data_IF_340128260867
#
_entry.id   IF_340128260867
#
_cell.length_a   1.000
_cell.length_b   1.000
_cell.length_c   1.000
_cell.angle_alpha   90.00
_cell.angle_beta   90.00
_cell.angle_gamma   90.00
#
_symmetry.space_group_name_H-M   'P 1'
#
loop_
_entity.id
_entity.type
_entity.pdbx_description
1 polymer ?
#
# COMPACT_ATOMS: atom_id res chain seq x y z
N UNK A 1 44.23 -63.91 -18.93
CA UNK A 1 46.35 -64.48 -18.48
C UNK A 1 46.42 -63.82 -17.18
N UNK A 2 45.94 -63.88 -15.82
CA UNK A 2 47.07 -64.50 -15.17
C UNK A 2 47.60 -63.55 -14.45
N UNK A 3 47.92 -63.11 -13.20
CA UNK A 3 47.71 -63.86 -11.66
C UNK A 3 48.11 -63.05 -10.88
N UNK A 4 47.37 -63.18 -9.61
CA UNK A 4 47.67 -62.26 -8.36
C UNK A 4 49.13 -62.39 -7.46
N UNK A 5 48.96 -61.32 -6.99
CA UNK A 5 49.48 -62.20 -5.71
C UNK A 5 49.28 -60.79 -4.93
N UNK A 6 48.87 -60.95 -3.43
CA UNK A 6 48.87 -60.40 -1.74
C UNK A 6 49.83 -60.24 -0.71
N UNK A 7 50.00 -59.60 -0.31
CA UNK A 7 50.47 -59.57 0.97
C UNK A 7 50.90 -58.28 1.93
N UNK A 8 50.11 -57.94 2.55
CA UNK A 8 50.54 -57.89 4.59
C UNK A 8 50.95 -57.05 4.66
N UNK A 9 49.91 -56.79 5.88
CA UNK A 9 50.46 -55.90 7.65
C UNK A 9 51.74 -55.31 7.77
N UNK A 10 51.56 -54.25 8.29
CA UNK A 10 52.68 -54.30 9.15
C UNK A 10 52.28 -52.79 10.13
N UNK A 11 51.72 -53.01 11.55
CA UNK A 11 51.49 -52.02 12.56
C UNK A 11 52.39 -51.30 13.30
N UNK A 12 52.68 -49.89 13.45
CA UNK A 12 53.53 -49.49 13.99
C UNK A 12 52.62 -48.02 14.67
N UNK A 13 52.25 -48.48 15.75
CA UNK A 13 51.40 -47.41 17.23
C UNK A 13 52.73 -46.59 17.45
N UNK A 14 51.97 -45.00 16.90
CA UNK A 14 52.78 -44.15 17.66
C UNK A 14 51.87 -43.17 18.73
N UNK A 15 52.03 -43.09 19.96
CA UNK A 15 51.39 -41.99 20.58
C UNK A 15 52.06 -40.96 20.22
N UNK A 16 51.17 -40.39 20.61
CA UNK A 16 52.07 -38.45 20.40
C UNK A 16 50.28 -37.30 20.97
N UNK A 17 50.95 -36.89 21.82
CA UNK A 17 50.84 -35.67 22.92
C UNK A 17 49.59 -35.07 21.96
N UNK A 18 48.58 -35.03 23.00
CA UNK A 18 47.35 -33.72 23.03
C UNK A 18 47.92 -32.23 23.24
N UNK A 19 48.16 -31.46 22.30
CA UNK A 19 47.75 -30.06 22.16
C UNK A 19 46.62 -29.41 22.69
N UNK A 20 45.86 -28.75 23.45
CA UNK A 20 44.55 -28.54 23.64
C UNK A 20 44.72 -27.42 22.72
N UNK A 21 44.16 -26.39 21.54
CA UNK A 21 43.73 -25.63 21.23
C UNK A 21 42.71 -25.65 21.30
N UNK A 22 42.45 -23.91 22.51
CA UNK A 22 40.96 -23.76 22.40
C UNK A 22 40.52 -23.13 21.31
N UNK A 23 39.77 -23.70 20.52
CA UNK A 23 38.93 -22.96 19.30
C UNK A 23 37.71 -22.15 20.03
N UNK A 24 37.97 -20.76 19.67
CA UNK A 24 36.90 -20.00 20.08
C UNK A 24 35.61 -19.68 19.18
N UNK A 25 34.48 -20.80 19.24
CA UNK A 25 33.19 -20.78 17.86
C UNK A 25 32.52 -19.44 18.89
N UNK A 26 32.33 -18.24 18.34
CA UNK A 26 31.72 -17.91 18.35
C UNK A 26 30.09 -17.74 17.79
N UNK A 27 29.51 -19.20 18.16
CA UNK A 27 28.28 -19.00 18.08
C UNK A 27 27.27 -17.41 18.18
N UNK A 28 27.32 -16.90 17.07
CA UNK A 28 25.98 -16.09 16.75
C UNK A 28 25.01 -16.72 17.32
N UNK A 29 24.45 -16.10 18.42
CA UNK A 29 23.07 -16.92 19.42
C UNK A 29 22.06 -16.02 18.06
N UNK A 30 21.60 -16.49 17.39
CA UNK A 30 20.37 -16.29 16.68
C UNK A 30 19.20 -16.45 17.88
N UNK A 31 19.20 -15.00 17.77
CA UNK A 31 18.09 -14.05 19.12
C UNK A 31 16.22 -15.07 18.01
N UNK A 32 15.99 -16.19 18.86
CA UNK A 32 14.72 -16.44 18.24
C UNK A 32 13.92 -15.25 18.13
N UNK A 33 13.48 -15.11 17.41
CA UNK A 33 12.07 -13.88 17.20
C UNK A 33 11.11 -14.36 18.38
N UNK A 34 10.74 -13.71 19.07
CA UNK A 34 9.99 -13.97 20.43
C UNK A 34 8.67 -13.92 19.59
N UNK A 35 8.01 -15.07 19.53
CA UNK A 35 6.42 -15.38 19.17
C UNK A 35 5.75 -15.03 20.28
N UNK A 36 5.88 -13.74 20.08
CA UNK A 36 3.91 -13.07 20.81
C UNK A 36 2.72 -13.52 20.22
N UNK A 37 2.25 -14.45 21.15
CA UNK A 37 0.67 -15.23 21.15
C UNK A 37 -0.06 -14.23 20.52
N UNK A 38 -0.75 -14.19 19.82
CA UNK A 38 -1.48 -13.12 19.23
C UNK A 38 -2.89 -13.28 20.67
N UNK A 39 -3.20 -11.91 21.84
CA UNK A 39 -3.83 -12.24 22.47
C UNK A 39 -5.34 -12.74 22.04
N UNK A 40 -5.97 -13.29 22.77
CA UNK A 40 -7.38 -14.09 22.05
C UNK A 40 -8.47 -12.98 22.41
N UNK A 41 -9.35 -12.87 21.44
CA UNK A 41 -10.33 -11.80 21.21
C UNK A 41 -10.79 -11.21 22.32
N UNK A 42 -10.02 -10.74 23.31
CA UNK A 42 -10.47 -9.84 24.30
C UNK A 42 -11.47 -9.04 24.51
N UNK A 43 -11.45 -8.22 23.06
CA UNK A 43 -12.53 -7.45 22.85
C UNK A 43 -12.78 -7.25 21.66
N UNK A 44 -14.00 -6.92 21.01
CA UNK A 44 -14.74 -6.63 19.89
C UNK A 44 -15.24 -5.08 19.77
N UNK A 45 -14.33 -4.39 20.39
CA UNK A 45 -14.86 -2.42 19.91
C UNK A 45 -14.48 -1.64 18.93
N UNK A 46 -13.68 -2.49 18.12
CA UNK A 46 -13.58 -1.84 16.86
C UNK A 46 -14.98 -1.65 16.10
N UNK A 47 -16.05 -2.07 16.41
CA UNK A 47 -17.46 -1.69 15.57
C UNK A 47 -17.05 -1.73 13.84
N UNK A 48 -16.43 -2.83 13.95
CA UNK A 48 -16.28 -3.06 12.44
C UNK A 48 -17.03 -4.95 12.02
N UNK A 49 -18.03 -4.98 11.43
CA UNK A 49 -18.08 -5.89 10.60
C UNK A 49 -17.67 -7.04 10.08
N UNK A 50 -16.91 -7.77 10.50
CA UNK A 50 -15.85 -9.04 10.12
C UNK A 50 -16.34 -10.65 9.78
N UNK A 51 -15.87 -11.26 8.74
CA UNK A 51 -15.89 -12.32 8.95
C UNK A 51 -15.98 -13.21 10.66
N UNK A 52 -16.49 -14.20 10.53
CA UNK A 52 -16.73 -14.88 11.77
C UNK A 52 -15.31 -15.27 12.37
N UNK A 53 -14.87 -15.29 13.35
CA UNK A 53 -13.95 -16.05 14.11
C UNK A 53 -12.78 -14.52 14.32
N UNK A 54 -12.92 -13.66 13.53
CA UNK A 54 -11.74 -12.15 13.56
C UNK A 54 -12.69 -11.78 14.21
N UNK A 55 -11.84 -10.62 15.26
CA UNK A 55 -11.84 -9.42 16.13
C UNK A 55 -11.49 -8.03 15.98
N UNK A 56 -11.82 -7.19 15.91
CA UNK A 56 -11.02 -5.89 15.56
C UNK A 56 -11.20 -4.96 17.18
N UNK A 57 -9.60 -4.83 17.50
CA UNK A 57 -9.69 -3.96 18.50
C UNK A 57 -9.85 -2.30 18.30
N UNK A 58 -9.94 -1.45 18.76
CA UNK A 58 -9.28 -0.21 18.41
C UNK A 58 -7.39 0.04 18.96
N UNK A 59 -7.03 0.05 18.48
CA UNK A 59 -5.41 -0.08 19.02
C UNK A 59 -5.04 1.14 19.32
N UNK A 60 -5.04 2.31 18.65
CA UNK A 60 -5.65 3.75 18.73
C UNK A 60 -5.92 4.59 18.55
N UNK A 61 -6.52 6.02 18.90
CA UNK A 61 -8.04 6.28 18.65
C UNK A 61 -7.41 8.15 18.76
N UNK A 62 -7.74 8.77 17.77
CA UNK A 62 -7.90 9.95 17.46
C UNK A 62 -6.01 10.41 17.85
N UNK A 63 -5.46 9.67 17.01
CA UNK A 63 -4.27 10.42 17.11
C UNK A 63 -3.79 11.17 15.88
N UNK A 64 -4.52 11.71 15.02
CA UNK A 64 -4.54 12.85 13.98
C UNK A 64 -4.94 12.23 12.71
N UNK A 65 -4.89 12.50 11.24
CA UNK A 65 -5.45 12.28 9.95
C UNK A 65 -4.64 11.07 9.85
N UNK A 66 -4.91 10.21 10.52
CA UNK A 66 -3.53 8.83 9.87
C UNK A 66 -4.01 7.81 8.70
N UNK A 67 -2.86 8.41 8.36
CA UNK A 67 -2.21 7.56 6.58
C UNK A 67 -1.67 6.41 6.42
N UNK A 68 -0.91 5.84 5.99
CA UNK A 68 0.00 5.18 5.78
C UNK A 68 0.79 4.75 7.25
N UNK A 69 0.84 3.28 7.52
CA UNK A 69 1.68 2.75 8.91
C UNK A 69 2.35 1.36 8.13
N UNK A 70 3.05 0.86 9.18
CA UNK A 70 4.47 0.24 9.39
C UNK A 70 4.35 -0.50 11.02
N UNK A 71 4.48 -1.55 10.80
CA UNK A 71 4.63 -2.34 12.12
C UNK A 71 6.22 -2.61 11.95
N UNK A 72 7.03 -2.58 13.27
CA UNK A 72 8.14 -2.78 13.41
C UNK A 72 8.10 -4.27 13.47
N UNK A 73 9.07 -4.92 13.68
CA UNK A 73 9.57 -6.50 14.03
C UNK A 73 9.37 -6.76 15.61
N UNK A 74 9.53 -5.53 16.23
CA UNK A 74 9.05 -5.93 17.81
C UNK A 74 7.37 -5.82 18.17
N UNK A 75 6.12 -5.35 17.49
CA UNK A 75 5.38 -4.88 16.83
C UNK A 75 4.77 -3.36 17.06
N UNK A 76 5.83 -2.36 17.67
CA UNK A 76 5.85 -1.08 17.47
C UNK A 76 5.25 -0.56 15.93
N UNK A 77 4.32 0.39 16.08
CA UNK A 77 3.68 0.32 14.76
C UNK A 77 4.44 2.20 14.57
N UNK A 78 4.17 2.44 13.55
CA UNK A 78 4.52 3.80 13.21
C UNK A 78 3.64 4.25 11.94
N UNK A 79 2.82 5.54 12.02
CA UNK A 79 2.03 6.10 11.06
C UNK A 79 2.25 7.80 10.54
N UNK A 80 2.22 7.84 9.35
CA UNK A 80 2.28 8.66 8.77
C UNK A 80 0.90 9.54 8.61
N UNK A 81 1.14 10.94 9.33
CA UNK A 81 0.18 11.83 9.96
C UNK A 81 -0.39 12.53 8.82
N UNK A 82 -1.08 12.67 7.79
CA UNK A 82 -1.62 14.05 7.32
C UNK A 82 -2.12 15.19 7.84
N UNK A 83 -2.09 16.71 7.42
CA UNK A 83 -2.37 17.63 7.52
C UNK A 83 -3.60 17.37 7.04
N UNK A 84 -5.40 17.63 8.03
CA UNK A 84 -6.53 17.85 7.34
C UNK A 84 -7.34 19.06 7.90
N UNK A 85 -8.21 19.72 7.12
CA UNK A 85 -9.03 20.64 7.65
C UNK A 85 -10.08 20.03 8.39
N UNK A 86 -10.40 18.57 7.94
CA UNK A 86 -11.79 18.07 7.92
C UNK A 86 -12.09 17.11 9.25
N UNK A 87 -12.97 16.67 10.20
CA UNK A 87 -13.46 15.81 10.97
C UNK A 87 -13.06 16.33 12.30
N UNK A 88 -12.93 15.33 13.35
CA UNK A 88 -12.68 15.38 14.85
C UNK A 88 -10.80 15.99 15.47
N UNK A 89 -10.28 15.32 14.35
CA UNK A 89 -9.02 15.26 14.32
C UNK A 89 -7.70 16.33 13.33
N UNK A 90 -8.60 17.62 12.99
CA UNK A 90 -8.83 18.95 11.80
C UNK A 90 -7.37 19.61 12.85
N UNK A 91 -7.23 19.65 13.99
CA UNK A 91 -6.64 20.15 15.23
C UNK A 91 -4.53 19.49 15.13
N UNK A 92 -5.15 18.56 15.12
CA UNK A 92 -3.96 17.58 14.95
C UNK A 92 -2.85 17.76 13.91
N UNK A 93 -1.42 18.51 14.66
CA UNK A 93 -0.32 18.31 13.33
C UNK A 93 -0.17 17.23 12.63
N UNK A 94 0.36 17.44 11.41
CA UNK A 94 0.99 16.23 10.60
C UNK A 94 2.18 16.20 11.23
N UNK A 95 3.13 14.84 11.10
CA UNK A 95 3.80 14.26 11.11
C UNK A 95 3.90 12.97 11.56
N UNK A 96 4.69 12.08 12.24
CA UNK A 96 4.64 10.97 12.43
C UNK A 96 4.63 10.54 13.90
N UNK A 97 4.02 9.31 14.16
CA UNK A 97 3.47 9.04 15.52
C UNK A 97 3.92 7.83 15.19
N UNK A 98 4.27 7.28 16.39
CA UNK A 98 5.29 5.83 16.83
C UNK A 98 4.11 5.51 18.44
N UNK A 99 3.60 4.37 18.01
CA UNK A 99 2.66 3.41 19.09
C UNK A 99 3.00 1.88 19.41
N UNK A 100 3.16 2.13 21.02
CA UNK A 100 3.28 1.04 21.70
C UNK A 100 2.49 0.53 22.44
N UNK A 101 2.29 -1.01 22.38
CA UNK A 101 1.80 -1.96 23.60
C UNK A 101 2.34 -2.36 24.49
N UNK A 102 2.34 -1.94 25.83
CA UNK A 102 3.71 -2.65 26.29
C UNK A 102 3.00 -3.59 27.28
N UNK A 103 1.79 -3.74 27.37
CA UNK A 103 0.86 -4.63 28.39
C UNK A 103 -0.01 -5.58 27.81
N UNK A 104 0.09 -5.89 27.08
CA UNK A 104 0.21 -7.00 25.62
C UNK A 104 -1.71 -6.66 25.83
N UNK A 105 -2.96 -5.73 25.89
CA UNK A 105 -3.85 -5.72 25.90
C UNK A 105 -4.47 -5.87 24.37
N UNK A 106 -3.68 -4.56 23.39
CA UNK A 106 -4.09 -4.69 21.80
C UNK A 106 -4.14 -3.53 21.79
N UNK A 107 -4.21 -2.93 22.70
CA UNK A 107 -3.67 -1.14 22.71
C UNK A 107 -2.76 -0.46 22.95
N UNK A 108 -2.48 0.62 21.93
CA UNK A 108 -1.18 1.54 22.36
C UNK A 108 -1.36 2.34 23.93
N UNK A 109 -0.65 2.24 24.44
CA UNK A 109 -0.09 2.56 26.07
C UNK A 109 1.12 3.45 25.83
N UNK A 110 1.71 3.47 24.92
CA UNK A 110 2.82 4.84 24.85
C UNK A 110 2.55 5.07 23.09
N UNK A 111 3.12 6.47 23.39
CA UNK A 111 2.36 7.31 22.61
C UNK A 111 3.45 8.62 22.01
N UNK A 112 4.20 8.11 20.97
CA UNK A 112 5.45 9.15 20.66
C UNK A 112 5.33 9.97 19.43
N UNK A 113 5.58 11.51 19.76
CA UNK A 113 5.66 12.12 17.85
C UNK A 113 6.88 12.73 17.88
N UNK A 114 6.83 12.93 16.66
CA UNK A 114 8.08 13.18 15.62
C UNK A 114 8.06 13.97 14.32
N UNK A 115 9.07 14.70 14.48
CA UNK A 115 8.88 15.33 12.45
C UNK A 115 7.88 16.49 12.25
N UNK A 116 7.52 16.60 10.99
CA UNK A 116 6.81 17.36 10.86
C UNK A 116 6.44 17.25 9.32
N UNK A 117 4.90 18.09 8.98
CA UNK A 117 4.58 17.88 7.53
C UNK A 117 4.45 16.53 6.74
N UNK A 118 4.37 15.74 7.77
CA UNK A 118 3.75 14.54 7.42
C UNK A 118 2.52 14.23 6.43
N UNK A 119 2.62 13.59 5.60
CA UNK A 119 1.59 12.87 4.05
C UNK A 119 0.96 11.61 3.90
N UNK A 120 1.78 11.05 3.49
CA UNK A 120 0.95 9.56 3.11
C UNK A 120 1.96 8.03 3.14
N UNK A 121 3.03 8.66 2.19
CA UNK A 121 3.95 6.78 2.47
C UNK A 121 4.74 6.80 4.01
N UNK A 122 5.09 5.31 4.13
CA UNK A 122 5.97 5.66 5.47
C UNK A 122 6.20 3.72 5.01
N UNK A 123 7.65 3.83 5.47
CA UNK A 123 8.02 2.75 5.58
C UNK A 123 9.51 2.04 6.42
N UNK A 124 10.02 0.76 6.68
CA UNK A 124 10.33 0.72 7.50
C UNK A 124 12.00 -0.29 6.83
N UNK A 125 13.35 0.30 6.84
CA UNK A 125 14.57 -0.03 5.79
C UNK A 125 15.91 -0.13 6.34
N UNK A 126 16.56 -1.01 6.78
CA UNK A 126 17.95 -0.70 7.39
C UNK A 126 17.86 0.40 8.44
N UNK A 127 17.33 -0.33 9.62
CA UNK A 127 17.39 0.58 10.61
C UNK A 127 16.90 1.92 10.37
N UNK A 128 16.25 2.51 9.41
CA UNK A 128 15.29 3.66 9.11
C UNK A 128 14.00 3.59 9.33
N UNK A 129 13.48 4.61 9.91
CA UNK A 129 12.08 4.90 9.43
C UNK A 129 11.94 6.21 8.09
N UNK A 130 11.10 5.31 6.66
CA UNK A 130 11.44 6.54 5.81
C UNK A 130 9.81 7.13 5.97
N UNK A 131 9.41 8.28 5.74
CA UNK A 131 8.40 8.94 5.47
C UNK A 131 8.43 10.44 4.27
N UNK A 132 7.19 9.90 3.48
CA UNK A 132 7.04 11.62 2.59
C UNK A 132 6.43 12.51 3.38
N UNK A 133 7.05 13.64 3.06
CA UNK A 133 7.21 15.00 3.74
C UNK A 133 6.74 16.39 2.89
N UNK A 134 5.46 16.33 2.14
CA UNK A 134 5.34 17.33 1.49
C UNK A 134 6.17 17.35 0.13
N UNK A 135 7.13 17.41 -0.26
CA UNK A 135 7.77 17.39 -1.86
C UNK A 135 9.08 16.69 -1.70
N UNK A 136 9.08 15.56 -0.28
CA UNK A 136 10.42 14.95 -0.08
C UNK A 136 10.13 13.55 0.52
N UNK A 137 11.04 13.14 0.18
CA UNK A 137 10.60 11.14 1.36
C UNK A 137 12.44 11.65 2.18
N UNK A 138 12.24 11.85 3.36
CA UNK A 138 13.32 12.21 4.16
C UNK A 138 13.12 10.10 5.12
N UNK A 139 14.14 10.11 5.71
CA UNK A 139 14.43 8.90 6.25
C UNK A 139 15.08 9.60 7.95
N UNK A 140 14.50 8.67 8.80
CA UNK A 140 14.97 8.96 10.37
C UNK A 140 15.42 7.78 11.12
N UNK A 141 16.97 7.82 11.70
CA UNK A 141 17.37 6.74 12.48
C UNK A 141 16.97 6.43 13.22
N UNK A 142 16.22 5.18 13.40
CA UNK A 142 15.13 4.54 14.41
C UNK A 142 16.26 3.10 14.51
N UNK A 143 16.54 3.02 15.89
CA UNK A 143 17.10 1.81 16.26
C UNK A 143 16.27 0.80 17.29
N UNK A 144 16.50 -0.32 17.11
CA UNK A 144 15.65 -1.48 17.34
C UNK A 144 15.06 -1.22 18.63
N UNK A 145 13.50 -0.96 19.07
CA UNK A 145 12.91 -1.25 20.01
C UNK A 145 12.71 0.57 20.75
N UNK A 146 13.30 1.37 19.55
CA UNK A 146 13.24 2.73 19.63
C UNK A 146 11.51 3.62 19.03
N UNK A 147 10.83 4.15 19.61
CA UNK A 147 9.69 5.08 19.06
C UNK A 147 10.07 6.68 18.67
N UNK A 148 11.61 6.77 18.57
CA UNK A 148 11.75 8.34 18.72
C UNK A 148 13.05 7.90 17.56
N UNK A 149 13.23 9.07 16.70
CA UNK A 149 14.96 8.77 15.83
C UNK A 149 15.93 8.81 17.14
N UNK A 150 16.52 8.46 16.83
CA UNK A 150 17.95 8.69 17.34
C UNK A 150 18.91 9.78 17.06
N UNK A 151 18.49 10.80 15.89
CA UNK A 151 18.99 11.65 15.26
C UNK A 151 18.32 12.53 14.26
N UNK A 152 18.63 13.37 13.62
CA UNK A 152 17.68 14.51 12.55
C UNK A 152 17.29 13.36 11.50
N UNK A 153 16.15 14.09 10.60
CA UNK A 153 16.39 13.39 9.50
C UNK A 153 17.20 13.62 8.30
N UNK A 154 17.65 13.23 7.14
CA UNK A 154 17.98 13.09 6.35
C UNK A 154 17.23 12.69 4.91
N UNK A 155 17.24 13.83 3.93
CA UNK A 155 16.35 14.01 2.81
C UNK A 155 17.27 12.84 2.29
N UNK A 156 16.43 11.78 1.51
CA UNK A 156 16.56 10.91 0.49
C UNK A 156 16.11 11.26 -1.06
N UNK A 157 14.94 12.00 -1.41
CA UNK A 157 14.37 12.42 -2.82
C UNK A 157 13.18 13.67 -2.37
N UNK A 158 13.79 14.55 -3.10
CA UNK A 158 13.45 15.27 -2.99
C UNK A 158 13.04 16.82 -4.30
N UNK A 159 12.12 17.55 -4.61
CA UNK A 159 11.70 18.34 -5.72
C UNK A 159 10.36 17.28 -6.52
N UNK A 160 9.81 16.57 -5.72
CA UNK A 160 9.05 15.89 -6.09
C UNK A 160 7.33 16.71 -6.16
N UNK A 161 6.59 16.73 -7.23
CA UNK A 161 5.89 16.99 -7.79
C UNK A 161 4.75 17.10 -6.58
N UNK A 162 4.07 18.67 -6.31
CA UNK A 162 3.70 19.11 -5.44
C UNK A 162 1.63 19.27 -5.66
N UNK A 163 1.17 20.29 -5.12
CA UNK A 163 -0.13 20.13 -6.09
C UNK A 163 0.20 20.81 -7.19
N UNK A 164 -1.02 21.29 -7.63
CA UNK A 164 -1.91 21.03 -7.84
C UNK A 164 -2.61 19.48 -8.21
N UNK A 165 -3.25 19.03 -7.82
CA UNK A 165 -3.55 17.42 -7.87
C UNK A 165 -3.47 16.68 -6.84
N UNK A 166 -3.20 15.20 -7.46
CA UNK A 166 -2.97 14.10 -6.49
C UNK A 166 -1.60 14.22 -5.96
N UNK A 167 -1.31 14.97 -4.95
CA UNK A 167 0.16 14.78 -4.17
C UNK A 167 0.35 14.51 -3.18
N UNK A 168 -0.85 13.36 -2.66
CA UNK A 168 -0.40 12.47 -1.70
C UNK A 168 0.27 10.67 -2.65
N UNK A 169 1.33 10.75 -1.58
CA UNK A 169 1.98 9.18 -1.98
C UNK A 169 2.53 8.76 -1.61
N UNK A 170 2.15 7.41 -1.93
CA UNK A 170 2.85 5.98 -1.73
C UNK A 170 4.31 5.56 -2.25
N UNK A 171 4.87 5.06 -0.75
CA UNK A 171 6.26 4.60 -1.81
C UNK A 171 5.96 3.18 -1.11
N UNK A 172 7.06 2.44 -1.51
CA UNK A 172 7.82 0.59 -0.83
C UNK A 172 9.25 0.75 -1.22
N UNK A 173 9.46 0.17 -0.35
CA UNK A 173 11.26 -0.47 -0.74
C UNK A 173 11.00 -1.95 -0.63
N UNK A 174 12.16 -2.03 -1.98
CA UNK A 174 12.40 -3.51 -1.85
C UNK A 174 13.64 -3.98 -0.81
N UNK A 175 13.70 -5.34 -0.43
CA UNK A 175 15.34 -5.59 0.33
C UNK A 175 16.59 -5.47 -0.20
N UNK A 176 16.11 -5.26 -1.20
CA UNK A 176 17.58 -4.31 -1.77
C UNK A 176 18.02 -3.00 -2.00
N UNK A 177 17.01 -2.34 -1.42
CA UNK A 177 16.97 -0.77 -1.03
C UNK A 177 16.58 0.16 -2.56
N UNK A 178 16.01 -0.78 -3.60
CA UNK A 178 15.24 0.02 -4.58
C UNK A 178 13.71 0.92 -3.91
N UNK A 179 13.70 1.90 -4.15
CA UNK A 179 12.37 2.40 -4.02
C UNK A 179 11.35 2.66 -4.70
N UNK A 180 10.15 2.24 -4.94
CA UNK A 180 9.52 2.87 -6.19
C UNK A 180 8.38 3.93 -5.60
N UNK A 181 8.19 4.92 -6.08
CA UNK A 181 7.33 5.80 -5.20
C UNK A 181 6.27 6.68 -6.39
N UNK A 182 4.75 6.94 -5.75
CA UNK A 182 3.88 6.89 -6.77
C UNK A 182 3.81 8.30 -7.07
N UNK A 183 3.74 8.88 -8.03
CA UNK A 183 3.61 10.76 -8.41
C UNK A 183 2.33 10.75 -9.34
N UNK A 184 0.92 10.89 -8.24
CA UNK A 184 -0.23 11.15 -8.94
C UNK A 184 -0.44 12.11 -9.78
N UNK A 185 -1.38 12.40 -10.63
CA UNK A 185 -1.82 12.68 -12.25
C UNK A 185 -1.44 14.25 -11.30
N UNK A 186 -1.69 15.47 -12.15
CA UNK A 186 -2.01 16.95 -11.64
C UNK A 186 -3.57 17.31 -11.99
N UNK A 187 -4.43 16.65 -12.93
CA UNK A 187 -5.23 16.65 -13.47
C UNK A 187 -6.36 15.45 -13.25
N UNK A 188 -7.28 15.56 -13.75
CA UNK A 188 -8.56 14.02 -14.06
C UNK A 188 -7.79 13.63 -15.03
N UNK A 189 -8.11 13.86 -16.55
CA UNK A 189 -8.15 13.20 -17.55
C UNK A 189 -6.86 13.81 -18.55
N UNK A 190 -5.73 14.89 -18.34
CA UNK A 190 -5.06 15.95 -19.08
C UNK A 190 -5.72 16.25 -19.91
N UNK A 191 -7.19 17.30 -19.96
CA UNK A 191 -7.67 18.08 -20.92
C UNK A 191 -7.27 19.33 -20.88
N UNK A 192 -7.66 20.17 -21.75
CA UNK A 192 -7.05 21.57 -22.22
C UNK A 192 -7.77 22.35 -20.83
N UNK A 193 -8.88 22.38 -20.86
CA UNK A 193 -10.00 22.35 -19.38
C UNK A 193 -9.98 21.29 -18.35
N UNK A 194 -8.94 21.45 -17.21
CA UNK A 194 -9.89 20.31 -16.00
C UNK A 194 -11.24 20.35 -15.96
N UNK A 195 -11.46 18.75 -16.41
CA UNK A 195 -12.93 18.69 -15.49
C UNK A 195 -14.08 19.85 -16.40
N UNK A 196 -13.83 19.97 -17.06
CA UNK A 196 -14.83 21.00 -18.08
C UNK A 196 -15.40 20.07 -19.01
N UNK A 197 -16.42 20.45 -19.39
CA UNK A 197 -17.57 19.98 -20.15
C UNK A 197 -17.24 19.87 -21.41
N UNK A 198 -17.01 18.70 -22.80
CA UNK A 198 -16.71 18.84 -23.65
C UNK A 198 -15.08 19.41 -24.19
N UNK A 199 -14.04 19.20 -23.28
CA UNK A 199 -13.00 19.73 -23.11
C UNK A 199 -12.08 18.75 -23.85
N UNK A 200 -11.62 18.80 -24.70
CA UNK A 200 -10.77 17.75 -25.38
C UNK A 200 -9.28 17.64 -24.71
N UNK A 201 -8.45 16.62 -24.53
CA UNK A 201 -7.12 16.21 -23.99
C UNK A 201 -6.12 16.92 -24.60
N UNK A 202 -4.85 16.73 -23.80
CA UNK A 202 -3.94 17.58 -24.21
C UNK A 202 -3.00 16.96 -25.24
N UNK A 203 -2.92 17.31 -26.70
CA UNK A 203 -1.83 16.64 -27.24
C UNK A 203 -0.82 15.99 -26.37
N UNK A 204 -0.08 14.33 -26.84
CA UNK A 204 0.91 13.91 -26.18
C UNK A 204 0.99 13.77 -24.47
N UNK A 205 -0.48 14.59 -23.97
CA UNK A 205 -0.17 15.10 -22.34
C UNK A 205 0.93 15.13 -21.89
N UNK A 206 1.21 16.63 -21.81
CA UNK A 206 2.56 16.19 -21.28
C UNK A 206 2.70 16.07 -19.89
N UNK A 207 1.72 15.95 -19.13
CA UNK A 207 1.55 15.73 -17.65
C UNK A 207 2.57 14.65 -17.55
N UNK A 208 2.37 13.60 -18.16
CA UNK A 208 3.04 11.92 -18.57
C UNK A 208 4.48 12.17 -17.89
N UNK A 209 5.24 13.20 -18.44
CA UNK A 209 6.55 13.34 -18.54
C UNK A 209 6.90 13.47 -16.65
N UNK A 210 6.46 13.96 -16.04
CA UNK A 210 6.58 14.16 -14.62
C UNK A 210 5.74 13.74 -13.47
N UNK A 211 4.29 13.28 -13.92
CA UNK A 211 3.19 12.76 -12.84
C UNK A 211 2.23 11.65 -13.56
N UNK A 212 1.79 11.14 -12.91
CA UNK A 212 0.94 9.61 -13.61
C UNK A 212 1.77 8.33 -13.50
N UNK A 213 2.24 8.13 -12.90
CA UNK A 213 3.53 7.02 -12.68
C UNK A 213 4.21 6.78 -11.61
N UNK A 214 4.92 5.91 -11.87
CA UNK A 214 5.81 4.91 -10.97
C UNK A 214 7.04 5.55 -10.93
N UNK A 215 7.90 6.65 -9.93
CA UNK A 215 9.51 6.81 -10.35
C UNK A 215 10.21 5.49 -9.66
N UNK A 216 11.65 4.97 -9.86
CA UNK A 216 12.19 4.81 -8.80
C UNK A 216 13.68 5.29 -8.79
N UNK A 217 13.67 5.12 -7.60
CA UNK A 217 15.33 6.01 -6.84
C UNK A 217 15.98 4.87 -5.52
N UNK A 218 17.10 5.32 -5.46
CA UNK A 218 17.91 4.11 -3.87
C UNK A 218 17.50 5.19 -3.00
N UNK A 219 16.80 4.07 -2.33
CA UNK A 219 16.85 4.20 -0.37
C UNK A 219 17.92 4.64 0.24
N UNK A 220 19.14 4.35 -0.17
CA UNK A 220 20.22 4.60 0.64
C UNK A 220 21.14 6.05 -0.30
N UNK A 221 20.43 6.50 -0.94
CA UNK A 221 20.58 7.80 -1.90
C UNK A 221 20.29 9.26 -0.99
N UNK A 222 20.98 10.53 -1.48
CA UNK A 222 20.73 11.62 -0.74
C UNK A 222 20.36 12.34 -1.59
N UNK A 223 19.23 12.98 -1.41
CA UNK A 223 18.75 14.55 -2.15
C UNK A 223 18.48 13.94 -3.55
N UNK A 224 18.09 12.80 -4.04
CA UNK A 224 17.79 12.38 -5.74
C UNK A 224 16.46 13.74 -5.92
N UNK A 225 16.78 13.45 -7.18
CA UNK A 225 15.54 13.99 -7.57
C UNK A 225 14.95 13.70 -8.96
N UNK A 226 13.66 13.41 -9.39
CA UNK A 226 12.63 12.98 -10.25
C UNK A 226 13.19 13.03 -11.72
N UNK A 227 13.72 12.35 -12.59
CA UNK A 227 13.73 12.65 -13.95
C UNK A 227 13.06 11.72 -14.91
N UNK A 228 13.11 11.76 -15.93
CA UNK A 228 12.22 10.70 -16.73
C UNK A 228 13.35 9.62 -16.89
N UNK A 229 14.56 9.27 -16.94
CA UNK A 229 15.30 8.05 -16.52
C UNK A 229 15.31 7.28 -15.30
N UNK A 230 14.54 8.30 -14.15
CA UNK A 230 14.23 7.85 -12.74
C UNK A 230 12.65 7.04 -12.97
N UNK A 231 11.82 7.03 -14.23
CA UNK A 231 10.31 6.73 -14.34
C UNK A 231 10.66 5.71 -14.48
N UNK A 232 9.71 4.93 -14.02
CA UNK A 232 9.64 3.17 -13.89
C UNK A 232 8.83 3.10 -14.79
N UNK A 233 7.54 3.58 -14.70
CA UNK A 233 6.26 3.03 -15.45
C UNK A 233 4.98 4.72 -15.43
N UNK A 234 4.47 4.36 -16.60
CA UNK A 234 3.53 5.62 -17.09
C UNK A 234 2.55 5.14 -17.15
N UNK A 235 1.31 6.59 -17.39
CA UNK A 235 0.01 6.12 -17.41
C UNK A 235 -1.12 5.40 -16.04
N UNK A 236 -0.28 5.85 -15.21
CA UNK A 236 -0.76 5.30 -13.60
C UNK A 236 -1.24 6.29 -13.17
N UNK A 237 -3.05 6.97 -13.38
CA UNK A 237 -3.56 8.24 -12.97
C UNK A 237 -2.83 8.33 -11.44
N UNK A 238 -3.36 7.88 -10.13
CA UNK A 238 -2.96 7.48 -9.12
C UNK A 238 -3.11 6.33 -8.43
N UNK A 239 -1.91 5.91 -8.42
CA UNK A 239 -1.83 4.91 -7.36
C UNK A 239 -1.08 4.72 -5.54
N UNK A 240 -1.65 5.63 -5.16
CA UNK A 240 -1.99 6.05 -3.39
C UNK A 240 -1.30 3.51 -2.98
N UNK A 241 -2.67 3.57 -3.45
CA UNK A 241 -2.08 1.73 -3.19
C UNK A 241 -1.76 1.22 -3.75
N UNK A 242 -0.39 0.92 -3.40
CA UNK A 242 1.05 0.54 -4.28
C UNK A 242 1.43 -0.44 -2.93
N UNK A 243 1.83 -2.07 -3.35
CA UNK A 243 2.63 -2.49 -2.34
C UNK A 243 3.93 -3.63 -3.33
N UNK A 244 4.49 -4.80 -2.56
CA UNK A 244 5.38 -5.38 -2.92
C UNK A 244 4.60 -6.75 -2.63
N UNK A 245 4.90 -7.56 -3.62
CA UNK A 245 4.48 -8.99 -3.20
C UNK A 245 5.07 -9.42 -1.93
N UNK A 246 4.47 -10.69 -1.35
CA UNK A 246 5.60 -11.30 -0.18
C UNK A 246 6.80 -11.50 -0.41
N UNK A 247 7.44 -11.94 -1.92
CA UNK A 247 8.68 -11.81 -2.12
C UNK A 247 9.44 -10.70 -1.70
N UNK A 248 8.91 -9.64 -2.23
CA UNK A 248 9.32 -8.31 -2.12
C UNK A 248 10.02 -7.31 -3.10
N UNK A 249 9.66 -8.12 -4.29
CA UNK A 249 10.32 -8.57 -5.78
C UNK A 249 9.54 -7.60 -6.56
N UNK A 250 8.03 -8.22 -6.99
CA UNK A 250 7.07 -7.70 -7.81
C UNK A 250 6.27 -6.54 -6.80
N UNK A 251 6.18 -5.51 -8.11
CA UNK A 251 5.25 -4.18 -7.85
C UNK A 251 3.86 -4.12 -8.26
N UNK A 252 3.17 -4.21 -7.25
CA UNK A 252 1.66 -3.94 -7.65
C UNK A 252 0.93 -2.79 -6.85
N UNK A 253 -0.14 -2.12 -7.73
CA UNK A 253 -1.07 -1.24 -7.95
C UNK A 253 -2.56 -1.24 -7.63
N UNK A 254 -3.18 -0.54 -7.04
CA UNK A 254 -4.46 -0.13 -7.51
C UNK A 254 -4.47 0.96 -7.65
N UNK A 255 -4.56 1.61 -8.91
CA UNK A 255 -4.86 2.75 -9.14
C UNK A 255 -6.53 3.61 -8.88
N UNK A 256 -6.62 4.68 -8.46
CA UNK A 256 -7.84 5.31 -8.77
C UNK A 256 -8.04 5.87 -10.09
N UNK A 257 -9.23 5.70 -10.52
CA UNK A 257 -10.13 5.53 -11.76
C UNK A 257 -9.76 7.11 -11.90
N UNK A 258 -10.36 7.32 -13.50
CA UNK A 258 -11.14 9.16 -13.92
C UNK A 258 -12.07 8.95 -13.09
N UNK A 259 -12.79 10.52 -13.39
CA UNK A 259 -13.98 10.61 -12.56
C UNK A 259 -14.97 11.59 -13.45
N UNK A 260 -15.87 11.62 -13.52
CA UNK A 260 -16.96 12.34 -13.94
C UNK A 260 -16.99 12.21 -15.67
N UNK A 261 -17.49 10.87 -15.93
CA UNK A 261 -17.64 10.78 -17.31
C UNK A 261 -18.86 11.65 -18.17
N UNK A 262 -20.07 11.61 -17.47
CA UNK A 262 -20.93 11.46 -17.53
C UNK A 262 -21.40 13.80 -17.45
N UNK A 263 -20.20 13.92 -16.35
CA UNK A 263 -19.87 15.72 -16.40
C UNK A 263 -19.67 16.40 -17.29
N UNK A 264 -18.28 15.54 -17.83
CA UNK A 264 -17.71 16.08 -18.98
C UNK A 264 -18.23 15.52 -20.44
N UNK A 265 -18.91 14.59 -20.25
CA UNK A 265 -19.36 13.89 -21.68
C UNK A 265 -20.54 13.47 -21.60
N UNK A 266 -21.44 14.40 -21.34
CA UNK A 266 -23.08 14.00 -21.28
C UNK A 266 -23.86 13.41 -22.66
N UNK A 267 -23.23 13.66 -23.39
CA UNK A 267 -23.77 12.91 -24.84
C UNK A 267 -23.67 11.35 -25.50
N UNK A 268 -22.11 10.88 -24.18
CA UNK A 268 -21.71 9.83 -24.49
C UNK A 268 -22.14 8.98 -23.39
N UNK A 269 -22.40 9.33 -21.92
CA UNK A 269 -22.31 8.76 -21.09
C UNK A 269 -23.38 9.20 -19.77
N UNK A 270 -24.44 8.33 -19.48
CA UNK A 270 -25.11 8.61 -18.54
C UNK A 270 -24.76 9.15 -17.32
N UNK A 271 -25.76 9.48 -15.88
CA UNK A 271 -24.95 9.59 -15.14
C UNK A 271 -25.04 8.38 -14.22
N UNK A 272 -25.88 7.21 -14.65
CA UNK A 272 -25.09 5.84 -14.25
C UNK A 272 -24.33 5.24 -14.68
N UNK A 273 -23.94 5.18 -15.94
CA UNK A 273 -22.61 5.10 -16.63
C UNK A 273 -21.34 5.49 -15.34
N UNK A 274 -21.54 6.70 -15.53
CA UNK A 274 -20.50 7.37 -14.84
C UNK A 274 -20.53 7.04 -13.26
N UNK A 275 -21.32 6.70 -13.04
CA UNK A 275 -21.00 6.01 -11.50
C UNK A 275 -20.45 4.58 -11.53
N UNK A 276 -20.22 3.74 -12.76
CA UNK A 276 -20.10 2.34 -12.76
C UNK A 276 -18.54 1.88 -13.59
N UNK A 277 -18.31 3.33 -13.95
CA UNK A 277 -17.05 3.54 -14.69
C UNK A 277 -16.13 4.93 -14.71
N UNK A 278 -14.82 4.50 -14.40
CA UNK A 278 -13.86 3.04 -14.85
C UNK A 278 -13.84 1.89 -13.59
N UNK A 279 -13.73 1.58 -13.90
CA UNK A 279 -13.02 0.01 -12.70
C UNK A 279 -11.69 0.57 -12.28
N UNK A 280 -11.64 0.22 -11.27
CA UNK A 280 -10.63 0.54 -10.33
C UNK A 280 -9.95 -0.96 -10.31
N UNK A 281 -8.55 -0.84 -11.01
CA UNK A 281 -7.43 -1.83 -12.09
C UNK A 281 -6.37 -2.44 -10.65
N UNK A 282 -6.44 -3.77 -10.81
CA UNK A 282 -5.27 -4.84 -9.73
C UNK A 282 -4.43 -4.61 -11.13
N UNK A 283 -3.03 -4.05 -11.03
CA UNK A 283 -2.13 -4.58 -11.57
C UNK A 283 -0.83 -4.66 -11.42
N UNK A 284 0.32 -5.67 -12.08
CA UNK A 284 1.34 -5.66 -11.78
C UNK A 284 1.75 -4.44 -12.63
N UNK A 285 3.15 -4.01 -11.63
CA UNK A 285 3.84 -2.79 -12.05
C UNK A 285 4.95 -3.17 -12.50
N UNK A 286 5.22 -3.09 -14.27
CA UNK A 286 7.15 -3.53 -14.23
C UNK A 286 7.18 -2.27 -15.53
N UNK A 287 9.03 -2.10 -15.55
CA UNK A 287 9.06 -1.26 -16.25
C UNK A 287 9.42 -0.96 -17.40
N UNK A 288 8.81 0.48 -17.75
CA UNK A 288 8.16 0.56 -19.08
C UNK A 288 7.38 0.09 -19.14
N UNK A 289 6.26 -0.21 -18.60
CA UNK A 289 5.25 -0.20 -19.03
C UNK A 289 4.17 1.12 -18.88
N UNK A 290 3.60 1.39 -19.93
CA UNK A 290 1.97 2.27 -20.03
C UNK A 290 0.61 1.75 -19.30
N UNK A 291 -0.06 2.20 -18.59
CA UNK A 291 -0.86 1.86 -17.92
C UNK A 291 -2.46 2.38 -18.61
N UNK A 292 -1.99 3.31 -19.30
CA UNK A 292 -2.73 4.10 -20.39
C UNK A 292 -3.69 5.32 -20.10
N UNK A 293 -3.24 5.66 -19.06
CA UNK A 293 -3.67 6.80 -18.24
C UNK A 293 -3.43 8.22 -19.04
N UNK A 294 -3.68 9.21 -19.73
CA UNK A 294 -4.96 9.87 -19.57
C UNK A 294 -5.80 9.09 -21.15
N UNK A 295 -5.28 8.24 -22.23
CA UNK A 295 -5.91 7.96 -23.16
C UNK A 295 -6.61 6.78 -23.10
N UNK A 296 -6.72 6.27 -21.88
CA UNK A 296 -7.84 5.26 -21.96
C UNK A 296 -8.06 4.92 -20.45
N UNK A 297 -9.47 3.95 -20.39
CA UNK A 297 -9.90 3.80 -19.44
C UNK A 297 -10.58 2.39 -18.94
N UNK A 298 -10.34 1.96 -18.25
CA UNK A 298 -10.79 0.14 -18.37
C UNK A 298 -12.60 0.57 -17.67
N UNK A 299 -12.93 -0.17 -18.91
CA UNK A 299 -14.85 -0.63 -18.84
C UNK A 299 -14.77 -1.92 -18.09
N UNK A 300 -15.16 -1.97 -16.70
CA UNK A 300 -15.05 -2.97 -15.68
C UNK A 300 -16.64 -3.34 -15.94
N UNK A 301 -17.45 -3.28 -16.77
CA UNK A 301 -18.34 -3.95 -17.29
C UNK A 301 -18.62 -4.81 -18.08
N UNK A 302 -17.41 -4.48 -18.75
CA UNK A 302 -17.22 -5.64 -20.25
C UNK A 302 -16.05 -5.62 -20.07
N UNK A 303 -15.22 -5.70 -19.19
CA UNK A 303 -13.80 -6.31 -18.93
C UNK A 303 -13.24 -5.90 -20.47
N UNK A 304 -12.66 -4.26 -20.71
CA UNK A 304 -12.02 -3.75 -21.64
C UNK A 304 -11.65 -2.61 -21.38
N UNK A 305 -10.28 -2.42 -21.76
CA UNK A 305 -9.78 -1.18 -22.32
C UNK A 305 -10.62 -0.41 -23.16
N UNK A 306 -10.61 1.16 -22.95
CA UNK A 306 -12.24 1.75 -23.83
C UNK A 306 -10.93 3.13 -24.18
N UNK A 307 -10.48 3.44 -25.57
CA UNK A 307 -10.08 5.01 -25.54
C UNK A 307 -11.24 5.69 -25.26
N UNK A 308 -10.75 6.94 -24.31
CA UNK A 308 -11.08 8.10 -23.60
C UNK A 308 -11.55 9.14 -24.83
N UNK A 309 -12.82 9.85 -23.85
CA UNK A 309 -13.50 10.96 -24.80
C UNK A 309 -13.09 12.05 -25.07
N UNK A 310 -11.95 12.37 -24.24
CA UNK A 310 -10.85 13.58 -24.58
C UNK A 310 -9.89 13.29 -26.17
N UNK A 311 -9.96 11.87 -26.17
CA UNK A 311 -8.60 11.20 -27.46
C UNK A 311 -9.62 10.41 -28.57
N UNK A 312 -10.62 10.85 -28.78
CA UNK A 312 -11.52 10.72 -29.61
C UNK A 312 -12.33 9.38 -29.17
N UNK A 313 -12.61 8.83 -27.87
CA UNK A 313 -13.27 7.37 -27.64
C UNK A 313 -15.03 8.52 -27.76
N UNK A 314 -15.81 7.51 -28.36
CA UNK A 314 -16.91 7.35 -28.25
C UNK A 314 -17.89 6.51 -27.24
N UNK A 315 -17.29 5.68 -26.55
CA UNK A 315 -17.67 4.82 -25.07
C UNK A 315 -17.78 3.89 -25.81
N UNK A 316 -17.44 3.34 -26.35
CA UNK A 316 -17.44 1.67 -27.56
C UNK A 316 -15.91 1.70 -27.35
N UNK A 317 -15.24 2.64 -28.50
CA UNK A 317 -14.30 2.56 -29.17
C UNK A 317 -12.96 1.69 -28.36
N UNK A 318 -12.00 1.19 -29.01
CA UNK A 318 -10.62 0.43 -28.38
C UNK A 318 -9.91 0.89 -28.90
N UNK A 319 -9.36 1.62 -29.74
CA UNK A 319 -8.46 2.17 -30.66
C UNK A 319 -6.96 1.72 -30.38
N UNK A 320 -6.23 2.67 -29.68
CA UNK A 320 -4.62 2.59 -29.09
C UNK A 320 -5.09 1.77 -27.91
N UNK A 321 -5.59 1.80 -26.93
CA UNK A 321 -6.45 0.91 -25.83
C UNK A 321 -5.89 -0.68 -25.94
N UNK A 322 -6.02 -1.08 -27.08
CA UNK A 322 -6.06 -2.47 -27.80
C UNK A 322 -4.61 -3.47 -27.09
N UNK A 323 -3.33 -2.31 -27.01
CA UNK A 323 -2.05 -2.41 -26.75
C UNK A 323 -2.14 -2.69 -24.85
N UNK A 324 -2.76 -2.39 -24.28
CA UNK A 324 -2.81 -2.25 -23.00
C UNK A 324 -2.93 -3.54 -22.39
N UNK A 325 -2.21 -4.38 -21.57
CA UNK A 325 -2.63 -5.22 -20.98
C UNK A 325 -3.36 -5.42 -19.68
N UNK A 326 -4.16 -6.61 -20.30
CA UNK A 326 -5.48 -6.97 -19.07
C UNK A 326 -4.94 -6.77 -17.75
N UNK A 327 -6.01 -5.55 -16.93
CA UNK A 327 -5.36 -5.78 -15.33
C UNK A 327 -6.10 -7.56 -14.95
N UNK A 328 -5.11 -7.59 -13.51
CA UNK A 328 -5.17 -9.09 -12.99
C UNK A 328 -6.61 -8.77 -12.26
N UNK A 329 -7.00 -7.65 -11.84
CA UNK A 329 -8.75 -8.05 -11.38
C UNK A 329 -9.02 -6.61 -11.76
N UNK A 330 -10.71 -6.18 -11.52
CA UNK A 330 -11.24 -4.99 -11.34
C UNK A 330 -12.10 -4.55 -10.38
N UNK A 331 -12.00 -3.82 -9.35
CA UNK A 331 -13.03 -3.58 -8.79
C UNK A 331 -14.09 -2.62 -8.81
N UNK A 332 -14.79 -2.71 -8.88
CA UNK A 332 -15.82 -1.28 -8.92
C UNK A 332 -15.68 0.20 -8.56
N UNK A 333 -16.39 0.65 -9.93
CA UNK A 333 -15.68 2.01 -9.86
C UNK A 333 -16.00 3.27 -9.00
N UNK A 334 -14.93 3.93 -8.78
CA UNK A 334 -14.89 5.14 -7.37
C UNK A 334 -14.65 4.51 -6.17
N UNK A 335 -14.87 3.33 -5.74
CA UNK A 335 -14.28 3.21 -4.26
C UNK A 335 -13.28 3.56 -3.54
N UNK A 336 -11.96 4.58 -4.60
CA UNK A 336 -11.11 4.86 -3.93
C UNK A 336 -9.90 4.26 -2.55
N UNK A 337 -9.29 2.95 -4.11
CA UNK A 337 -8.38 2.22 -3.17
C UNK A 337 -7.04 2.99 -2.77
N UNK A 338 -6.79 3.43 -1.26
CA UNK A 338 -5.82 3.83 -0.78
C UNK A 338 -4.83 2.70 -0.77
N UNK A 339 -4.55 1.60 0.28
CA UNK A 339 -3.84 0.67 -0.06
C UNK A 339 -3.90 -0.76 -0.38
N UNK A 340 -3.18 -1.39 -0.81
CA UNK A 340 -3.18 -2.61 -1.32
C UNK A 340 -2.24 -3.34 -0.29
N UNK A 341 -2.53 -4.75 -0.09
CA UNK A 341 -1.32 -5.32 1.21
C UNK A 341 -1.58 -6.88 0.75
N UNK A 342 -0.21 -7.47 0.21
CA UNK A 342 -0.14 -8.99 0.33
C UNK A 342 -0.58 -9.57 1.85
N UNK A 343 -1.01 -10.10 2.12
CA UNK A 343 -0.90 -11.24 3.67
C UNK A 343 0.28 -11.76 3.79
N UNK A 344 1.35 -11.19 4.68
CA UNK A 344 2.72 -12.41 4.55
C UNK A 344 2.30 -12.54 5.82
N UNK A 345 1.02 -12.80 6.93
CA UNK A 345 0.94 -13.37 7.93
C UNK A 345 0.83 -15.10 8.38
N UNK A 346 0.60 -15.33 9.45
CA UNK A 346 0.41 -16.83 9.77
C UNK A 346 -0.67 -17.19 10.84
N UNK A 347 -1.11 -16.24 11.38
CA UNK A 347 -2.12 -16.10 12.27
C UNK A 347 -3.56 -16.51 11.70
N UNK A 348 -4.11 -15.53 10.23
CA UNK A 348 -5.08 -15.79 9.82
C UNK A 348 -5.43 -16.94 9.22
N UNK A 349 -6.48 -17.52 9.09
CA UNK A 349 -7.07 -19.09 8.20
C UNK A 349 -6.50 -18.87 6.91
N UNK A 350 -6.35 -20.72 6.55
CA UNK A 350 -5.17 -20.75 5.15
C UNK A 350 -5.86 -19.73 4.10
N UNK A 351 -7.21 -19.49 3.72
CA UNK A 351 -7.79 -18.65 3.02
C UNK A 351 -7.63 -17.70 2.62
N UNK A 352 -6.66 -16.85 3.45
CA UNK A 352 -6.48 -15.57 3.45
C UNK A 352 -4.86 -15.39 3.23
N UNK A 353 -4.03 -16.69 3.47
CA UNK A 353 -2.61 -16.93 3.00
C UNK A 353 -1.95 -16.31 1.51
N UNK A 354 -2.88 -16.27 0.96
CA UNK A 354 -2.83 -16.47 -0.59
C UNK A 354 -3.98 -15.52 -0.90
N UNK A 355 -3.68 -14.51 -1.46
CA UNK A 355 -4.52 -12.90 -2.21
C UNK A 355 -4.35 -11.63 -1.00
N UNK A 356 -4.50 -10.55 -1.51
CA UNK A 356 -4.50 -9.54 -1.16
C UNK A 356 -5.55 -8.45 -0.87
N UNK A 357 -5.10 -7.95 0.96
CA UNK A 357 -6.10 -6.95 1.16
C UNK A 357 -6.15 -5.34 0.35
N UNK A 358 -7.25 -4.98 0.40
CA UNK A 358 -7.44 -3.49 -0.28
C UNK A 358 -8.34 -2.32 0.36
N UNK A 359 -7.53 -1.64 0.78
CA UNK A 359 -8.53 -1.09 1.65
C UNK A 359 -9.19 0.47 1.12
N UNK A 360 -10.45 0.63 0.52
CA UNK A 360 -10.93 1.50 0.00
C UNK A 360 -11.45 2.60 0.48
N UNK A 361 -11.00 4.12 0.59
CA UNK A 361 -11.34 5.28 1.33
C UNK A 361 -12.99 5.36 1.05
N UNK A 362 -13.44 4.72 0.10
CA UNK A 362 -14.60 5.26 -0.07
C UNK A 362 -15.23 6.64 -1.40
N UNK A 363 -16.37 6.55 -2.05
CA UNK A 363 -16.71 7.20 -3.03
C UNK A 363 -17.08 8.61 -2.96
N UNK A 364 -17.28 9.98 -3.65
CA UNK A 364 -17.70 10.81 -3.40
C UNK A 364 -18.60 11.32 -4.60
N UNK A 365 -18.32 10.70 -5.96
CA UNK A 365 -19.13 11.11 -7.18
C UNK A 365 -19.65 9.79 -7.66
N UNK A 366 -20.71 9.33 -7.25
CA UNK A 366 -21.65 8.06 -7.82
C UNK A 366 -22.79 8.28 -7.78
N UNK A 367 -23.27 9.47 -7.51
CA UNK A 367 -24.79 10.05 -7.85
C UNK A 367 -25.10 9.92 -9.57
N UNK A 368 -26.22 9.21 -9.91
CA UNK A 368 -27.40 8.81 -9.01
C UNK A 368 -26.92 7.41 -7.75
N UNK A 369 -26.09 6.72 -7.71
CA UNK A 369 -25.72 5.45 -6.69
C UNK A 369 -25.54 5.81 -5.96
N UNK A 370 -25.92 5.06 -4.50
CA UNK A 370 -25.46 4.80 -3.64
C UNK A 370 -23.84 5.32 -3.43
N UNK A 371 -23.18 6.47 -2.76
CA UNK A 371 -21.82 6.01 -2.35
C UNK A 371 -21.30 4.70 -2.01
N UNK A 372 -20.21 4.42 -1.95
CA UNK A 372 -19.63 3.06 -1.89
C UNK A 372 -18.06 2.55 -1.67
N UNK A 373 -17.61 2.15 -1.50
CA UNK A 373 -16.14 1.36 -0.70
C UNK A 373 -16.34 1.61 0.86
N UNK A 374 -15.35 2.44 0.98
CA UNK A 374 -15.73 2.66 3.07
C UNK A 374 -15.93 1.30 4.04
N UNK A 375 -14.79 -0.17 2.54
CA UNK A 375 -14.11 -1.17 3.54
C UNK A 375 -13.02 -1.52 3.17
N UNK A 376 -12.59 -2.66 3.80
CA UNK A 376 -11.71 -3.77 3.26
C UNK A 376 -11.59 -4.77 2.94
N UNK A 377 -11.70 -4.95 1.81
CA UNK A 377 -12.00 -6.64 0.46
C UNK A 377 -10.83 -7.03 1.25
N UNK A 378 -11.06 -8.61 0.86
CA UNK A 378 -9.74 -9.63 0.91
C UNK A 378 -10.24 -10.29 -1.13
N UNK A 379 -9.12 -10.18 -1.93
CA UNK A 379 -9.23 -11.20 -3.50
C UNK A 379 -8.29 -11.87 -3.14
N UNK A 380 -8.62 -13.22 -3.26
CA UNK A 380 -7.40 -14.39 -3.45
C UNK A 380 -7.41 -14.85 -4.45
N UNK A 381 -5.87 -15.29 -4.09
CA UNK A 381 -5.17 -15.25 -5.09
C UNK A 381 -4.44 -16.59 -5.11
N UNK A 382 -5.12 -17.66 -5.25
CA UNK A 382 -4.16 -19.02 -5.28
C UNK A 382 -3.41 -19.43 -6.59
N UNK A 383 -2.77 -19.86 -6.20
CA UNK A 383 -1.10 -19.90 -7.10
C UNK A 383 -1.29 -18.39 -8.05
N UNK A 384 -1.21 -17.88 -7.16
CA UNK A 384 -0.92 -16.25 -7.72
C UNK A 384 -1.71 -15.32 -8.88
N UNK A 385 -2.70 -16.16 -9.23
CA UNK A 385 -3.76 -16.10 -10.07
C UNK A 385 -5.08 -15.50 -8.77
N UNK A 386 -5.92 -14.44 -9.19
CA UNK A 386 -6.87 -13.45 -9.22
C UNK A 386 -8.43 -14.33 -9.33
N UNK A 387 -8.91 -14.51 -8.34
CA UNK A 387 -10.18 -15.28 -8.45
C UNK A 387 -11.44 -14.38 -9.25
N UNK A 388 -12.84 -14.97 -9.21
CA UNK A 388 -13.46 -13.82 -10.02
C UNK A 388 -14.28 -12.88 -9.23
N UNK A 389 -14.68 -13.72 -7.85
CA UNK A 389 -15.06 -11.94 -6.59
C UNK A 389 -13.72 -12.04 -5.71
N UNK A 390 -13.93 -11.02 -4.88
CA UNK A 390 -13.43 -10.38 -4.06
C UNK A 390 -14.47 -10.64 -2.66
N UNK A 391 -14.06 -11.26 -1.38
CA UNK A 391 -14.66 -10.36 -0.03
C UNK A 391 -14.68 -9.56 0.52
N UNK A 392 -15.76 -9.50 1.20
CA UNK A 392 -16.27 -8.36 1.78
C UNK A 392 -15.19 -8.51 3.45
N UNK A 393 -13.82 -8.00 3.63
CA UNK A 393 -13.61 -8.34 5.21
C UNK A 393 -13.61 -7.30 6.22
N UNK A 394 -13.67 -6.10 5.82
CA UNK A 394 -14.13 -4.94 6.80
C UNK A 394 -14.56 -4.59 6.76
N UNK A 395 -16.10 -4.43 7.28
CA UNK A 395 -16.90 -3.06 6.81
C UNK A 395 -17.32 -2.17 8.24
N UNK A 396 -18.55 -1.55 8.45
CA UNK A 396 -18.45 -0.61 9.45
C UNK A 396 -17.86 0.41 9.65
N UNK A 397 -17.44 1.29 8.88
CA UNK A 397 -16.53 2.88 8.79
C UNK A 397 -17.30 3.73 8.79
N UNK A 398 -18.94 3.21 8.41
CA UNK A 398 -19.93 4.29 8.15
C UNK A 398 -21.44 3.95 8.09
N UNK A 399 -22.15 4.45 8.18
CA UNK A 399 -23.51 3.96 8.33
C UNK A 399 -24.10 3.45 6.58
N UNK A 400 -24.76 3.05 6.72
CA UNK A 400 -25.51 2.07 5.37
C UNK A 400 -25.72 3.63 4.39
N UNK A 401 -25.48 3.12 2.90
CA UNK A 401 -25.41 4.92 2.10
C UNK A 401 -25.36 5.87 2.57
N UNK A 402 -24.34 5.97 3.15
CA UNK A 402 -23.36 7.13 3.37
C UNK A 402 -24.19 8.79 2.37
N UNK A 403 -24.29 9.77 2.86
CA UNK A 403 -24.39 11.04 2.02
C UNK A 403 -22.87 11.03 1.70
N UNK A 404 -22.84 11.73 0.76
CA UNK A 404 -21.43 12.53 -0.30
C UNK A 404 -20.56 12.82 1.28
N UNK A 405 -19.05 12.86 1.68
CA UNK A 405 -18.25 13.56 2.51
C UNK A 405 -19.25 13.13 4.45
N UNK A 406 -20.00 12.35 4.31
CA UNK A 406 -20.53 12.35 6.14
C UNK A 406 -19.92 10.91 6.88
N UNK A 407 -19.02 10.49 6.03
CA UNK A 407 -18.60 8.66 6.51
C UNK A 407 -17.73 9.45 7.92
N UNK A 408 -18.18 8.80 9.12
CA UNK A 408 -17.29 8.92 9.59
C UNK A 408 -15.85 8.24 10.26
N UNK A 409 -15.45 7.31 9.54
CA UNK A 409 -14.46 6.42 9.50
C UNK A 409 -14.35 6.08 8.01
N UNK A 410 -13.06 6.07 7.62
CA UNK A 410 -12.99 5.95 6.12
C UNK A 410 -11.06 5.39 6.37
N UNK A 411 -11.01 4.02 5.84
CA UNK A 411 -10.18 3.13 5.56
C UNK A 411 -8.56 3.31 4.52
N UNK A 412 -7.29 3.61 5.34
CA UNK A 412 -6.74 4.26 4.26
C UNK A 412 -5.75 3.21 4.27
N UNK A 413 -4.58 3.04 5.23
CA UNK A 413 -3.75 2.40 5.36
C UNK A 413 -3.53 0.57 5.93
N UNK A 414 -2.77 -0.52 5.33
CA UNK A 414 -2.86 -1.36 5.67
C UNK A 414 -1.46 -1.96 5.79
N UNK A 415 -1.40 -2.77 7.21
CA UNK A 415 -0.22 -3.59 7.53
C UNK A 415 -0.28 -4.67 8.16
N UNK A 416 0.67 -5.76 8.15
CA UNK A 416 0.61 -6.56 8.40
C UNK A 416 1.73 -7.04 9.85
N UNK A 417 1.28 -7.17 10.95
CA UNK A 417 2.23 -7.40 11.69
C UNK A 417 2.90 -8.49 11.92
N UNK A 418 4.06 -9.01 12.37
CA UNK A 418 4.51 -9.65 13.05
C UNK A 418 3.88 -11.50 13.62
N UNK A 419 2.97 -10.73 14.29
CA UNK A 419 2.21 -11.41 14.99
C UNK A 419 0.41 -12.24 13.89
N UNK A 420 0.91 -11.31 13.16
CA UNK A 420 0.08 -11.98 12.02
C UNK A 420 -1.10 -10.98 11.99
N UNK A 421 -1.56 -10.13 12.69
CA UNK A 421 -2.38 -9.22 13.22
C UNK A 421 -2.48 -8.68 11.89
N UNK A 422 -3.68 -8.10 11.24
CA UNK A 422 -3.75 -6.96 10.49
C UNK A 422 -4.36 -5.67 10.67
N UNK A 423 -3.70 -4.71 10.61
CA UNK A 423 -4.03 -3.34 11.09
C UNK A 423 -4.26 -2.26 10.35
N UNK A 424 -5.41 -1.71 9.88
CA UNK A 424 -5.83 -1.10 9.41
C UNK A 424 -5.86 0.60 9.76
N UNK A 425 -5.89 1.89 9.27
CA UNK A 425 -5.73 3.01 9.48
C UNK A 425 -7.21 3.38 9.44
N UNK A 426 -7.44 5.05 9.52
CA UNK A 426 -8.97 5.92 8.92
C UNK A 426 -8.11 6.73 9.30
N UNK A 427 -8.39 7.93 8.28
CA UNK A 427 -7.98 9.53 8.30
C UNK A 427 -8.95 9.97 9.12
N UNK A 428 -10.28 9.96 8.61
CA UNK A 428 -11.38 10.66 9.56
C UNK A 428 -11.16 10.93 10.85
N UNK A 429 -11.78 9.32 11.78
CA UNK A 429 -12.05 9.73 13.16
C UNK A 429 -10.04 9.46 13.53
N UNK A 430 -8.82 8.74 13.19
CA UNK A 430 -7.84 9.13 13.43
C UNK A 430 -7.84 8.14 13.96
N UNK A 431 -8.03 6.59 13.93
CA UNK A 431 -8.17 5.17 14.59
C UNK A 431 -7.05 4.89 13.74
N UNK A 432 -6.92 3.77 14.78
CA UNK A 432 -5.78 2.64 14.14
C UNK A 432 -6.44 1.12 14.71
N UNK A 433 -7.39 0.42 13.79
CA UNK A 433 -7.87 -0.97 14.14
C UNK A 433 -6.77 -1.84 14.27
N UNK A 434 -6.65 -2.97 14.77
CA UNK A 434 -5.99 -4.14 15.09
C UNK A 434 -6.79 -5.11 15.34
N UNK A 435 -7.15 -5.86 13.64
CA UNK A 435 -7.71 -6.72 13.21
C UNK A 435 -6.92 -8.45 14.03
N UNK A 436 -7.69 -9.50 14.79
CA UNK A 436 -6.81 -10.64 15.18
C UNK A 436 -8.26 -11.62 14.56
N UNK A 437 -7.13 -12.78 14.53
CA UNK A 437 -7.80 -14.34 14.17
C UNK A 437 -8.15 -14.91 15.79
N UNK A 438 -9.09 -15.09 16.72
CA UNK A 438 -9.48 -15.65 17.56
C UNK A 438 -9.65 -17.07 17.16
N UNK A 439 -9.92 -18.11 16.56
CA UNK A 439 -9.33 -19.53 15.78
C UNK A 439 -11.11 -20.63 16.49
N UNK A 440 -12.16 -19.24 16.77
CA UNK A 440 -13.78 -20.18 16.40
C UNK A 440 -14.20 -20.38 16.01
#
# INVERSE_FOLDING_TARGET
MQIFRLSSLAFVAVTACTAAQAGNSGQSKERAAVVIDAPACARNDGGLRLPPGFCATIFADSIGSARHLVVAPNGDVFVNLQKTQRGPVASIPAGIVGLRDTNGDGRADVIERFGSGGNTGIALHDGYLYADVGTSIVRYPIPAGQLRPSGPADTVVTGMPGQPGHASRNFVITPNGTMYVNFGSPSNACQLKDRAEGSPGKENCPELETRAGIWKFDANGHSQRPSLESRYATGLRNSVALTLDASGTRLYAVPNGRDQLSGNWPSLFTPQQSADLPGEVFVEVNARDDYGWPFCYYDGLVHQYRLAPEYGGDGKSVGRCSALKQPIYSFPAHWAPLAVQFYSGKNFPSRYRNGVFVAFHGSWNRDPLPQAGYNVVFLPMPDGRAQEQFEFFAEGFTTPNPARNTAAHRPVGLAVAPDGALYISDDVGGRIYRVTWSGT
#
